data_IF_261140448073
#
_entry.id   IF_261140448073
#
_cell.length_a   1.000
_cell.length_b   1.000
_cell.length_c   1.000
_cell.angle_alpha   90.00
_cell.angle_beta   90.00
_cell.angle_gamma   90.00
#
_symmetry.space_group_name_H-M   'P 1'
#
loop_
_entity.id
_entity.type
_entity.pdbx_description
1 polymer ?
#
# COMPACT_ATOMS: atom_id res chain seq x y z
N UNK A 1 -14.32 -4.13 3.51
CA UNK A 1 -13.47 -4.57 2.50
C UNK A 1 -12.15 -4.14 3.00
N UNK A 2 -11.42 -4.14 4.28
CA UNK A 2 -9.79 -3.71 4.26
C UNK A 2 -8.62 -4.80 4.00
N UNK A 3 -9.28 -6.49 4.05
CA UNK A 3 -7.78 -7.10 4.39
C UNK A 3 -7.70 -7.94 3.31
N UNK A 4 -7.33 -7.32 2.12
CA UNK A 4 -6.62 -7.08 0.96
C UNK A 4 -4.95 -6.88 1.61
N UNK A 5 -4.70 -6.12 1.88
CA UNK A 5 -3.72 -4.80 2.00
C UNK A 5 -2.81 -5.32 2.64
N UNK A 6 -2.47 -5.22 4.03
CA UNK A 6 -1.70 -5.80 4.66
C UNK A 6 -0.67 -7.28 4.33
N UNK A 7 -1.17 -8.08 3.53
CA UNK A 7 -0.57 -9.24 2.69
C UNK A 7 0.05 -8.66 1.40
N UNK A 8 -0.51 -7.82 1.00
CA UNK A 8 -0.29 -7.36 0.04
C UNK A 8 1.14 -6.19 -0.40
N UNK A 9 1.32 -5.48 0.96
CA UNK A 9 2.28 -4.80 1.41
C UNK A 9 3.45 -5.91 1.30
N UNK A 10 3.61 -6.56 2.16
CA UNK A 10 4.63 -7.63 2.11
C UNK A 10 5.05 -8.19 0.81
N UNK A 11 4.28 -8.66 0.43
CA UNK A 11 3.97 -9.15 -1.16
C UNK A 11 5.00 -8.13 -2.04
N UNK A 12 4.61 -7.22 -1.79
CA UNK A 12 5.30 -5.96 -3.11
C UNK A 12 6.58 -5.80 -2.81
N UNK A 13 7.10 -6.02 -1.58
CA UNK A 13 8.19 -5.04 -0.89
C UNK A 13 8.29 -4.23 -0.25
N UNK A 14 7.19 -3.61 0.04
CA UNK A 14 6.77 -2.04 0.31
C UNK A 14 7.67 -1.79 1.23
N UNK A 15 8.89 -0.59 1.29
CA UNK A 15 9.85 -0.73 2.32
C UNK A 15 9.15 0.76 3.19
N UNK A 16 8.93 1.93 2.53
CA UNK A 16 8.87 3.10 3.12
C UNK A 16 7.56 3.61 1.98
N UNK A 17 6.50 4.23 2.84
CA UNK A 17 5.88 5.22 2.00
C UNK A 17 5.73 6.71 2.74
N UNK A 18 5.58 7.76 1.83
CA UNK A 18 5.12 8.81 2.35
C UNK A 18 4.15 9.90 1.90
N UNK A 19 2.47 9.39 2.65
CA UNK A 19 1.77 9.81 2.12
C UNK A 19 1.08 11.25 1.87
N UNK A 20 2.02 12.25 2.68
CA UNK A 20 1.95 13.61 2.60
C UNK A 20 0.39 14.41 3.77
N UNK A 21 -0.43 13.58 4.36
CA UNK A 21 -1.61 13.51 5.06
C UNK A 21 -1.40 14.76 6.53
N UNK A 22 -0.34 14.68 6.88
CA UNK A 22 0.05 15.47 8.11
C UNK A 22 0.21 17.15 8.13
N UNK A 23 -1.18 17.99 8.71
CA UNK A 23 -1.52 19.33 8.31
C UNK A 23 -0.75 19.94 9.31
N UNK A 24 0.75 19.64 9.94
CA UNK A 24 0.94 20.43 10.62
C UNK A 24 2.36 19.84 11.31
N UNK A 25 3.08 19.73 10.30
CA UNK A 25 4.77 20.04 11.06
C UNK A 25 5.98 19.66 9.83
N UNK A 26 7.21 19.74 10.41
CA UNK A 26 8.48 19.55 9.92
C UNK A 26 8.84 18.09 9.69
N UNK A 27 8.34 16.82 9.99
CA UNK A 27 7.86 15.78 10.03
C UNK A 27 6.95 15.23 9.32
N UNK A 28 7.67 14.85 8.05
CA UNK A 28 6.73 13.83 6.82
C UNK A 28 6.78 12.34 7.38
N UNK A 29 6.12 11.51 8.11
CA UNK A 29 6.05 10.25 8.45
C UNK A 29 5.74 9.34 7.18
N UNK A 30 6.78 8.63 7.64
CA UNK A 30 6.95 7.06 6.81
C UNK A 30 5.43 6.17 7.69
N UNK A 31 4.56 5.85 6.92
CA UNK A 31 3.34 5.21 7.34
C UNK A 31 3.77 3.46 7.60
N UNK A 32 4.90 3.03 6.66
CA UNK A 32 5.58 1.57 7.01
C UNK A 32 6.66 1.09 7.60
N UNK A 33 7.38 1.72 7.91
CA UNK A 33 8.45 1.48 8.40
C UNK A 33 9.06 2.07 9.55
N UNK A 34 9.03 3.56 9.82
CA UNK A 34 9.54 4.82 10.38
C UNK A 34 10.77 5.35 9.61
N UNK A 35 11.10 5.58 8.23
CA UNK A 35 11.76 5.87 7.74
C UNK A 35 11.33 7.41 7.51
N UNK A 36 10.74 8.31 8.92
CA UNK A 36 10.46 9.32 8.10
C UNK A 36 11.02 10.59 7.99
N UNK A 37 10.46 11.30 6.81
CA UNK A 37 11.05 12.44 6.54
C UNK A 37 10.89 13.50 7.11
N UNK A 38 12.27 14.53 6.52
CA UNK A 38 12.30 15.89 7.64
C UNK A 38 12.27 16.84 6.64
N UNK A 39 11.25 17.77 6.96
CA UNK A 39 10.57 18.86 5.95
C UNK A 39 12.16 20.11 6.59
N UNK A 40 13.18 20.21 4.99
CA UNK A 40 13.76 21.45 5.68
C UNK A 40 13.43 22.55 4.36
N UNK A 41 13.62 24.03 4.91
CA UNK A 41 13.36 24.92 4.03
C UNK A 41 12.02 25.20 4.67
N UNK A 42 10.95 25.50 3.33
CA UNK A 42 9.75 26.27 3.46
C UNK A 42 8.85 25.55 2.85
N UNK A 43 7.86 24.49 3.13
CA UNK A 43 6.79 23.23 1.95
C UNK A 43 5.80 23.91 2.74
N UNK A 44 5.00 23.88 1.84
CA UNK A 44 3.19 23.77 2.80
C UNK A 44 2.56 22.67 2.52
N UNK A 45 1.52 22.07 3.54
CA UNK A 45 0.70 21.25 3.85
C UNK A 45 -0.59 21.99 2.31
N UNK A 46 -0.87 20.79 1.53
CA UNK A 46 -2.31 21.19 1.05
C UNK A 46 -3.01 20.33 1.67
N UNK A 47 -4.53 20.67 1.46
CA UNK A 47 -5.42 19.94 1.20
C UNK A 47 -6.81 18.65 0.25
N UNK A 48 -5.60 19.46 -0.77
CA UNK A 48 -6.31 19.16 -2.28
C UNK A 48 -5.06 18.11 -3.01
N UNK A 49 -4.79 17.27 -2.29
CA UNK A 49 -3.56 16.58 -3.07
C UNK A 49 -4.53 15.26 -4.35
N UNK A 50 -3.23 14.48 -5.04
CA UNK A 50 -4.17 13.32 -5.46
C UNK A 50 -4.75 12.71 -4.44
N UNK A 51 -4.81 12.15 -3.95
CA UNK A 51 -5.22 11.39 -2.81
C UNK A 51 -5.14 12.26 -1.03
N UNK A 52 -6.52 12.76 -0.80
CA UNK A 52 -6.24 13.83 0.30
C UNK A 52 -5.38 14.88 0.35
N UNK A 53 -4.18 14.90 1.58
CA UNK A 53 -3.54 16.42 1.50
C UNK A 53 -2.35 15.84 0.64
N UNK A 54 -1.60 16.67 0.49
CA UNK A 54 -0.34 16.91 -0.76
C UNK A 54 0.62 17.27 0.01
N UNK A 55 2.43 17.60 -0.04
CA UNK A 55 3.35 18.63 -0.05
C UNK A 55 3.48 19.69 -1.05
N UNK A 56 3.78 20.68 -0.70
CA UNK A 56 3.74 22.21 -2.09
C UNK A 56 5.16 22.37 -1.95
N UNK A 57 6.24 22.06 -3.08
CA UNK A 57 7.58 22.58 -2.83
C UNK A 57 7.34 23.50 -3.78
N UNK A 58 7.98 24.82 -3.25
CA UNK A 58 8.09 26.46 -3.71
C UNK A 58 8.95 26.55 -5.20
N UNK A 59 10.00 25.80 -5.26
CA UNK A 59 11.00 25.81 -6.77
C UNK A 59 12.56 26.33 -5.99
N UNK A 60 12.23 26.18 -4.58
CA UNK A 60 13.93 26.51 -3.56
C UNK A 60 14.56 25.67 -3.38
N UNK A 61 15.55 25.45 -3.60
CA UNK A 61 16.84 24.59 -3.49
C UNK A 61 17.40 24.38 -1.98
N UNK A 62 16.61 25.07 -1.15
CA UNK A 62 16.52 24.70 -0.04
C UNK A 62 15.65 24.12 0.69
N UNK A 63 14.19 24.13 -0.03
CA UNK A 63 13.01 23.52 0.33
C UNK A 63 13.09 22.11 -0.43
N UNK A 64 12.99 21.01 0.74
CA UNK A 64 12.61 19.65 0.20
C UNK A 64 12.24 18.47 1.51
N UNK A 65 11.91 17.51 1.40
CA UNK A 65 11.72 16.31 2.39
C UNK A 65 13.37 16.00 2.22
N UNK A 66 14.03 15.50 3.25
CA UNK A 66 15.61 14.56 3.78
C UNK A 66 14.84 13.61 4.44
N UNK A 67 14.45 12.25 3.86
CA UNK A 67 14.81 10.83 4.42
C UNK A 67 16.34 10.40 5.00
N UNK A 68 16.45 9.84 5.77
CA UNK A 68 18.02 9.56 6.56
C UNK A 68 18.25 7.88 5.68
N UNK A 69 19.23 7.85 5.41
CA UNK A 69 19.76 7.03 4.57
C UNK A 69 19.54 5.24 5.55
N UNK A 70 19.05 4.32 5.14
CA UNK A 70 19.13 3.22 5.69
C UNK A 70 19.74 2.39 4.26
N UNK A 71 19.65 1.51 4.78
CA UNK A 71 20.33 0.60 3.76
C UNK A 71 19.23 -0.25 3.00
N UNK A 72 17.74 -0.60 3.63
CA UNK A 72 16.90 -0.90 2.67
C UNK A 72 16.58 -0.13 1.41
N UNK A 73 16.91 0.68 1.32
CA UNK A 73 17.11 1.71 0.10
C UNK A 73 17.89 1.57 -1.02
N UNK A 74 19.01 0.69 -0.70
CA UNK A 74 19.87 -0.02 -1.08
C UNK A 74 19.55 -1.28 -2.32
N UNK A 75 18.72 -1.54 -2.02
CA UNK A 75 17.73 -3.25 -2.58
C UNK A 75 18.24 -2.66 -3.90
N UNK A 76 17.84 -4.47 -4.29
CA UNK A 76 18.63 -4.77 -5.65
C UNK A 76 17.80 -6.23 -5.95
N UNK A 77 16.52 -6.45 -6.40
CA UNK A 77 16.03 -5.13 -7.10
C UNK A 77 15.37 -3.80 -6.08
N UNK A 78 14.56 -2.90 -7.06
CA UNK A 78 13.68 -1.78 -5.73
C UNK A 78 12.27 -1.56 -6.98
N UNK A 79 11.83 -0.54 -6.97
CA UNK A 79 10.96 -0.05 -7.54
C UNK A 79 10.72 1.48 -6.87
N UNK A 80 10.68 2.49 -7.34
CA UNK A 80 10.18 3.90 -6.91
C UNK A 80 9.32 4.59 -7.22
N UNK A 81 8.54 5.14 -6.74
CA UNK A 81 6.80 5.97 -7.26
C UNK A 81 6.56 7.03 -6.68
N UNK A 82 5.70 7.75 -7.24
CA UNK A 82 5.15 9.10 -6.72
C UNK A 82 3.99 9.43 -7.63
N UNK A 83 3.10 9.86 -7.04
CA UNK A 83 2.16 11.42 -8.05
C UNK A 83 3.00 12.80 -7.76
N UNK A 84 3.24 12.80 -8.83
CA UNK A 84 3.37 14.53 -9.02
C UNK A 84 2.34 15.52 -9.55
N UNK A 85 2.76 17.00 -9.51
CA UNK A 85 1.68 18.15 -10.30
C UNK A 85 3.11 19.07 -10.43
N UNK A 86 3.74 18.81 -11.31
CA UNK A 86 4.83 19.77 -11.37
C UNK A 86 4.66 21.07 -12.21
N UNK A 87 4.84 22.22 -12.05
CA UNK A 87 4.54 23.63 -12.72
C UNK A 87 5.87 23.25 -14.18
N UNK A 88 5.56 23.76 -14.79
CA UNK A 88 6.20 24.00 -16.27
C UNK A 88 7.27 24.76 -15.95
N UNK A 89 8.75 24.15 -15.86
CA UNK A 89 9.99 24.79 -15.58
C UNK A 89 11.43 23.76 -16.01
N UNK A 90 12.09 24.96 -16.62
CA UNK A 90 13.41 24.37 -16.95
C UNK A 90 14.09 23.88 -15.90
N UNK A 91 14.52 22.33 -15.56
CA UNK A 91 15.01 21.62 -14.53
C UNK A 91 14.60 22.32 -13.11
N UNK A 92 13.95 20.61 -12.69
CA UNK A 92 13.61 20.39 -11.19
C UNK A 92 14.00 19.08 -11.08
N UNK A 93 14.12 18.79 -10.12
CA UNK A 93 14.29 17.58 -9.32
C UNK A 93 13.02 16.59 -8.42
N UNK A 94 12.24 15.35 -8.75
CA UNK A 94 11.37 14.60 -8.45
C UNK A 94 12.28 13.77 -6.62
N UNK A 95 13.73 13.04 -7.24
CA UNK A 95 14.49 12.72 -6.25
C UNK A 95 15.60 12.49 -6.39
N UNK A 96 16.74 12.91 -5.58
CA UNK A 96 17.80 12.47 -5.33
C UNK A 96 18.32 11.98 -4.51
N UNK A 97 19.55 11.25 -4.83
CA UNK A 97 20.38 10.31 -3.87
C UNK A 97 21.80 9.74 -4.23
N UNK A 98 22.43 11.04 -3.93
CA UNK A 98 23.74 11.05 -3.93
C UNK A 98 24.64 12.62 -4.25
N UNK A 99 24.74 12.65 -2.30
CA UNK A 99 25.01 13.37 -1.37
C UNK A 99 24.70 14.61 -1.76
N UNK A 100 24.73 15.77 -0.73
CA UNK A 100 24.53 17.49 -0.66
C UNK A 100 25.74 18.57 -1.31
N UNK A 101 26.89 18.09 -1.76
CA UNK A 101 28.24 18.32 -2.11
C UNK A 101 28.47 18.41 -3.65
N UNK A 102 28.85 19.18 -4.22
CA UNK A 102 29.53 19.35 -5.77
C UNK A 102 30.84 19.47 -5.86
N UNK A 103 31.20 18.74 -6.31
CA UNK A 103 31.08 17.54 -7.30
C UNK A 103 30.94 16.71 -6.00
N UNK A 104 29.72 15.70 -6.56
CA UNK A 104 29.66 14.24 -5.79
C UNK A 104 31.12 13.35 -5.07
N UNK A 105 31.41 12.70 -3.97
CA UNK A 105 32.16 12.25 -3.90
C UNK A 105 32.67 10.74 -4.27
N UNK A 106 31.27 10.21 -4.20
CA UNK A 106 31.08 8.85 -4.70
C UNK A 106 30.95 8.74 -6.03
N UNK A 107 30.07 9.83 -7.10
CA UNK A 107 29.21 9.38 -8.08
C UNK A 107 28.00 8.29 -8.08
N UNK A 108 27.37 7.97 -7.31
CA UNK A 108 26.54 6.84 -7.37
C UNK A 108 25.16 7.46 -7.43
N UNK A 109 24.30 7.29 -8.82
CA UNK A 109 22.84 7.44 -9.04
C UNK A 109 22.04 6.18 -9.33
N UNK A 110 21.66 6.15 -7.67
CA UNK A 110 21.10 4.83 -7.87
C UNK A 110 19.60 5.08 -7.70
N UNK A 111 19.39 6.06 -7.24
CA UNK A 111 17.95 6.82 -7.71
C UNK A 111 18.08 8.33 -7.88
N UNK A 112 17.98 8.87 -8.94
CA UNK A 112 18.06 10.36 -9.45
C UNK A 112 17.30 10.37 -10.47
N UNK A 113 16.14 11.11 -10.23
CA UNK A 113 15.01 11.52 -10.92
C UNK A 113 14.93 13.20 -11.06
N UNK A 114 15.19 13.58 -12.46
CA UNK A 114 14.96 14.92 -12.50
C UNK A 114 13.73 15.21 -14.26
N UNK A 115 13.66 16.64 -14.06
CA UNK A 115 12.49 16.94 -15.26
C UNK A 115 13.82 17.99 -15.64
N UNK A 116 13.92 17.32 -17.13
CA UNK A 116 14.94 18.25 -18.40
C UNK A 116 14.23 19.63 -18.93
N UNK A 117 14.43 20.18 -19.42
CA UNK A 117 14.41 21.64 -20.27
C UNK A 117 12.99 21.50 -21.39
N UNK A 118 12.50 20.05 -21.21
CA UNK A 118 11.61 19.75 -22.07
C UNK A 118 10.28 19.29 -21.49
N UNK A 119 10.75 19.30 -20.14
CA UNK A 119 9.24 18.86 -19.25
C UNK A 119 8.87 17.60 -19.25
N UNK A 120 9.80 16.91 -19.98
CA UNK A 120 10.14 15.32 -19.41
C UNK A 120 10.73 14.94 -18.51
N UNK A 121 10.49 13.38 -17.40
CA UNK A 121 11.38 13.03 -16.52
C UNK A 121 12.82 12.19 -17.57
N UNK A 122 13.90 12.72 -16.69
CA UNK A 122 15.01 11.89 -16.76
C UNK A 122 15.48 10.97 -15.57
N UNK A 123 15.98 9.95 -16.21
CA UNK A 123 16.42 8.76 -14.68
C UNK A 123 17.91 8.37 -15.24
N UNK A 124 19.05 9.04 -14.44
CA UNK A 124 20.09 7.60 -14.07
C UNK A 124 20.34 6.42 -13.68
N UNK A 125 21.02 5.67 -13.93
CA UNK A 125 20.87 4.77 -13.63
C UNK A 125 22.79 4.51 -12.60
N UNK A 126 22.79 3.49 -11.80
CA UNK A 126 24.72 3.06 -11.71
C UNK A 126 24.34 1.79 -11.10
N UNK A 127 25.31 0.98 -12.65
CA UNK A 127 25.41 -0.23 -12.20
C UNK A 127 26.75 -0.78 -12.27
N UNK A 128 27.35 -1.60 -11.51
CA UNK A 128 28.94 -1.76 -11.14
C UNK A 128 29.29 -1.93 -12.88
N UNK A 129 29.97 -0.39 -12.84
CA UNK A 129 30.64 -0.42 -14.63
C UNK A 129 30.17 0.22 -15.55
N UNK A 130 28.99 0.40 -15.22
CA UNK A 130 28.14 0.70 -16.38
C UNK A 130 26.86 2.02 -16.24
N UNK A 131 27.34 3.11 -16.40
CA UNK A 131 26.40 4.45 -16.21
C UNK A 131 25.62 4.81 -17.53
N UNK A 132 23.84 5.43 -16.87
CA UNK A 132 23.46 5.35 -18.21
C UNK A 132 22.09 6.28 -17.85
N UNK A 133 21.96 6.73 -18.66
CA UNK A 133 20.05 7.87 -18.72
C UNK A 133 19.53 7.24 -19.45
N UNK A 134 18.38 7.49 -18.96
CA UNK A 134 16.69 7.14 -19.99
C UNK A 134 16.18 8.31 -19.96
N UNK A 135 15.77 8.52 -21.35
CA UNK A 135 14.79 10.20 -21.45
C UNK A 135 13.61 9.89 -21.49
N UNK A 136 12.71 10.30 -20.43
CA UNK A 136 11.14 10.17 -20.55
C UNK A 136 10.78 10.90 -22.13
N UNK A 137 9.46 10.57 -22.95
CA UNK A 137 8.90 10.87 -24.03
C UNK A 137 7.79 11.40 -23.21
N UNK A 138 6.95 11.53 -22.36
CA UNK A 138 5.94 12.02 -22.08
C UNK A 138 6.31 13.48 -20.86
N UNK A 139 5.50 14.49 -21.66
CA UNK A 139 5.63 15.92 -20.46
C UNK A 139 4.86 15.97 -19.38
N UNK A 140 5.36 15.29 -18.51
CA UNK A 140 4.88 16.09 -16.98
C UNK A 140 4.63 17.24 -16.21
N UNK A 141 5.82 17.88 -16.63
CA UNK A 141 5.51 19.48 -15.99
C UNK A 141 4.37 20.47 -16.83
N UNK A 142 3.76 19.86 -16.84
CA UNK A 142 2.13 20.30 -17.67
C UNK A 142 0.99 20.62 -16.82
N UNK A 143 1.67 21.13 -15.33
CA UNK A 143 0.62 21.44 -14.10
C UNK A 143 -0.18 20.50 -14.02
N UNK A 144 -0.36 19.26 -14.61
CA UNK A 144 -1.55 18.08 -14.10
C UNK A 144 -0.97 16.83 -13.35
N UNK A 145 -1.71 16.05 -12.99
CA UNK A 145 -1.09 14.84 -11.70
C UNK A 145 -0.65 14.04 -12.74
N UNK A 146 0.39 13.06 -12.76
CA UNK A 146 1.29 12.70 -13.01
C UNK A 146 1.76 11.23 -12.07
N UNK A 147 1.32 10.19 -12.66
CA UNK A 147 2.59 8.92 -11.55
C UNK A 147 3.32 8.77 -11.93
N UNK A 148 4.50 8.98 -11.51
CA UNK A 148 5.87 8.57 -11.76
C UNK A 148 6.62 7.19 -11.42
N UNK A 149 6.88 6.21 -12.01
CA UNK A 149 8.01 5.67 -11.76
C UNK A 149 9.40 4.67 -12.29
N UNK A 150 10.09 4.44 -11.19
CA UNK A 150 11.19 3.68 -11.67
C UNK A 150 11.66 2.57 -11.22
N UNK A 151 11.66 1.86 -12.39
CA UNK A 151 11.88 -0.18 -11.76
C UNK A 151 12.78 -0.61 -12.20
N UNK A 152 13.83 -1.04 -11.40
CA UNK A 152 14.68 -1.90 -11.59
C UNK A 152 14.67 -3.96 -11.36
N UNK A 153 14.75 -4.22 -12.32
CA UNK A 153 14.07 -5.51 -12.21
C UNK A 153 15.51 -6.57 -12.21
N UNK A 154 16.72 -6.15 -11.82
CA UNK A 154 18.26 -6.77 -12.28
C UNK A 154 18.24 -6.85 -13.72
N UNK A 155 17.86 -6.25 -14.28
CA UNK A 155 17.99 -7.07 -15.84
C UNK A 155 17.75 -5.75 -16.69
N UNK A 156 16.64 -4.80 -16.17
CA UNK A 156 16.44 -3.66 -16.75
C UNK A 156 15.83 -2.69 -15.81
N UNK A 157 16.56 -0.67 -16.39
CA UNK A 157 16.10 0.17 -16.03
C UNK A 157 14.84 0.90 -16.54
N UNK A 158 13.56 0.67 -15.85
CA UNK A 158 12.60 0.82 -16.93
C UNK A 158 11.86 2.50 -16.05
N UNK A 159 11.41 2.98 -16.97
CA UNK A 159 10.60 4.18 -16.45
C UNK A 159 8.81 4.16 -16.93
N UNK A 160 8.18 4.40 -15.89
CA UNK A 160 6.47 4.55 -16.73
C UNK A 160 6.02 5.84 -15.86
N UNK A 161 5.13 6.51 -16.59
CA UNK A 161 4.56 7.70 -16.67
C UNK A 161 2.81 6.79 -16.85
N UNK A 162 1.74 7.52 -15.60
CA UNK A 162 0.52 6.91 -15.35
C UNK A 162 0.22 5.64 -15.78
N UNK A 163 0.92 4.84 -15.80
CA UNK A 163 1.06 3.30 -15.56
C UNK A 163 1.83 3.06 -16.93
N UNK A 164 1.84 3.17 -17.84
CA UNK A 164 2.61 3.21 -19.13
C UNK A 164 4.04 3.39 -19.30
N UNK A 165 4.98 2.10 -19.92
CA UNK A 165 6.12 2.10 -20.45
C UNK A 165 6.57 3.52 -21.14
N UNK A 166 7.14 4.32 -20.49
CA UNK A 166 7.54 5.46 -21.10
C UNK A 166 9.23 5.77 -22.00
N UNK A 167 9.91 4.82 -21.36
CA UNK A 167 11.22 4.49 -21.66
C UNK A 167 11.82 3.21 -20.76
N UNK A 168 12.66 2.76 -21.72
CA UNK A 168 13.75 1.56 -20.94
C UNK A 168 15.37 0.96 -21.43
N UNK A 169 15.99 0.20 -20.40
CA UNK A 169 17.35 0.08 -20.92
C UNK A 169 17.40 -0.99 -20.66
N UNK A 170 18.32 -2.44 -21.32
CA UNK A 170 18.17 -3.66 -20.55
C UNK A 170 19.90 -3.27 -20.03
N UNK A 171 19.98 -2.24 -19.42
CA UNK A 171 21.23 -2.33 -18.20
C UNK A 171 21.17 -3.51 -16.99
N UNK A 172 21.07 -4.65 -17.20
CA UNK A 172 21.37 -5.60 -15.72
C UNK A 172 23.33 -5.78 -15.55
N UNK A 173 22.91 -5.72 -14.20
CA UNK A 173 23.76 -5.78 -12.76
C UNK A 173 23.75 -5.73 -11.59
N UNK A 174 24.49 -5.64 -10.96
CA UNK A 174 24.45 -5.39 -9.66
C UNK A 174 24.40 -3.52 -9.45
N UNK A 175 23.50 -3.38 -8.79
CA UNK A 175 23.51 -2.12 -8.55
C UNK A 175 24.27 -1.09 -7.64
N UNK A 176 24.99 0.16 -7.85
CA UNK A 176 26.33 0.78 -6.72
C UNK A 176 25.26 1.72 -5.66
N UNK A 177 25.94 0.85 -4.79
CA UNK A 177 24.65 1.02 -3.42
C UNK A 177 25.47 2.77 -2.64
N UNK A 178 24.46 3.40 -2.25
CA UNK A 178 24.96 4.50 -1.24
C UNK A 178 25.12 4.86 -0.46
N UNK A 179 25.23 5.46 0.37
CA UNK A 179 25.11 5.64 1.87
C UNK A 179 24.46 7.54 1.99
N UNK A 180 23.93 7.84 0.69
CA UNK A 180 23.34 9.22 0.79
C UNK A 180 22.28 9.02 1.34
N UNK A 181 21.69 10.24 2.14
CA UNK A 181 19.93 10.18 2.35
C UNK A 181 19.20 10.17 1.24
N UNK A 182 17.71 10.33 1.10
CA UNK A 182 17.19 10.73 -0.25
C UNK A 182 16.91 11.71 0.21
N UNK A 183 16.97 12.59 -0.95
CA UNK A 183 15.95 14.21 -0.92
C UNK A 183 15.07 14.08 -2.18
N UNK A 184 13.86 14.35 -1.59
CA UNK A 184 12.24 14.69 -2.52
C UNK A 184 12.43 15.67 -2.61
N UNK A 185 12.09 16.01 -4.42
CA UNK A 185 12.00 17.67 -4.45
C UNK A 185 12.92 18.24 -4.72
N UNK A 186 14.55 18.22 -4.32
CA UNK A 186 15.34 18.90 -4.51
C UNK A 186 16.45 17.64 -5.01
N UNK A 187 17.81 18.58 -5.81
CA UNK A 187 19.12 18.42 -5.27
C UNK A 187 19.33 19.49 -4.24
N UNK A 188 19.84 18.98 -3.04
CA UNK A 188 20.05 20.67 -2.13
C UNK A 188 21.14 21.71 -2.37
N UNK A 189 20.77 22.71 -2.24
CA UNK A 189 21.59 24.13 -2.46
C UNK A 189 21.48 23.89 -4.25
N UNK A 190 21.02 23.68 -5.07
CA UNK A 190 21.00 23.39 -6.61
C UNK A 190 19.17 24.00 -7.11
N UNK A 191 19.03 22.74 -7.32
CA UNK A 191 17.39 22.11 -8.44
C UNK A 191 16.76 21.94 -7.91
N UNK A 192 15.37 22.42 -7.15
CA UNK A 192 14.05 22.09 -7.08
C UNK A 192 13.12 22.12 -7.33
N UNK A 193 12.08 21.57 -7.11
CA UNK A 193 10.60 21.01 -7.80
C UNK A 193 9.47 22.14 -7.42
N UNK A 194 9.36 22.89 -8.51
CA UNK A 194 7.80 23.53 -8.00
C UNK A 194 6.59 23.27 -8.48
N UNK A 195 5.68 22.69 -7.44
CA UNK A 195 4.19 21.75 -7.69
C UNK A 195 4.08 20.89 -6.68
N UNK A 196 3.26 20.37 -7.06
CA UNK A 196 2.74 19.38 -5.38
C UNK A 196 3.11 17.72 -5.76
N UNK A 197 3.68 16.99 -4.49
CA UNK A 197 3.86 15.68 -4.35
C UNK A 197 3.05 14.96 -3.57
N UNK A 198 2.91 13.68 -4.05
CA UNK A 198 1.63 13.26 -3.19
C UNK A 198 2.10 11.57 -3.57
N UNK A 199 1.82 10.50 -2.43
CA UNK A 199 2.39 9.41 -2.08
C UNK A 199 3.41 8.43 -2.68
N UNK A 200 4.60 9.06 -1.90
CA UNK A 200 5.92 8.76 -2.26
C UNK A 200 5.91 7.09 -1.90
N UNK A 201 6.75 6.38 -2.57
CA UNK A 201 7.10 5.20 -2.19
C UNK A 201 8.04 4.62 -2.91
N UNK A 202 8.76 3.85 -1.73
CA UNK A 202 9.83 2.61 -2.16
C UNK A 202 9.64 1.05 -1.69
N UNK A 203 10.05 0.19 -3.03
CA UNK A 203 9.84 -0.93 -3.01
C UNK A 203 10.85 -1.52 -3.11
N UNK A 204 10.96 -3.12 -2.01
CA UNK A 204 12.53 -3.83 -2.47
C UNK A 204 12.07 -4.85 -3.04
N UNK A 205 10.95 -4.84 -4.19
CA UNK A 205 10.85 -5.26 -5.36
C UNK A 205 10.86 -4.39 -6.98
N UNK A 206 11.13 -5.53 -7.27
CA UNK A 206 10.82 -5.12 -8.84
C UNK A 206 9.05 -4.74 -9.18
N UNK A 207 8.46 -4.07 -9.27
CA UNK A 207 6.80 -4.09 -9.40
C UNK A 207 6.69 -4.79 -11.12
N UNK A 208 5.20 -5.49 -10.98
CA UNK A 208 4.72 -5.15 -11.79
C UNK A 208 3.79 -4.38 -12.91
N UNK A 209 3.58 -4.37 -14.16
CA UNK A 209 2.53 -3.37 -14.63
C UNK A 209 1.36 -3.66 -13.89
N UNK A 210 0.64 -4.61 -13.71
CA UNK A 210 -1.04 -4.67 -12.96
C UNK A 210 -0.70 -3.81 -11.64
N UNK A 211 1.07 -4.32 -10.52
CA UNK A 211 0.81 -3.91 -9.25
C UNK A 211 1.25 -2.09 -9.30
N UNK A 212 1.73 -2.26 -10.35
CA UNK A 212 2.43 -0.57 -10.70
C UNK A 212 0.54 0.11 -10.82
N UNK A 213 -0.16 -0.08 -11.48
CA UNK A 213 -1.82 0.41 -11.52
C UNK A 213 -2.31 0.34 -10.43
N UNK A 214 -2.46 -0.94 -9.65
CA UNK A 214 -2.99 -0.66 -8.59
C UNK A 214 -2.42 0.15 -7.42
N UNK A 215 -1.37 0.32 -7.15
CA UNK A 215 -0.57 1.12 -6.30
C UNK A 215 -0.90 2.65 -6.84
N UNK A 216 -0.43 3.12 -8.26
CA UNK A 216 -1.31 4.24 -8.71
C UNK A 216 -2.74 4.62 -8.29
N UNK A 217 -3.81 3.35 -8.53
CA UNK A 217 -5.27 3.42 -8.71
C UNK A 217 -5.30 3.63 -6.68
N UNK A 218 -4.93 3.18 -6.06
CA UNK A 218 -5.01 2.98 -4.63
C UNK A 218 -4.51 4.36 -4.22
N UNK A 219 -3.65 5.15 -4.50
CA UNK A 219 -2.67 5.82 -4.33
C UNK A 219 -1.95 5.38 -3.01
N UNK A 220 -1.24 4.17 -3.45
CA UNK A 220 -0.36 3.26 -2.24
C UNK A 220 -1.57 2.72 -1.55
N UNK A 221 -2.46 2.96 -0.93
CA UNK A 221 -2.99 2.93 0.44
C UNK A 221 -3.48 1.86 0.77
N UNK A 222 -3.50 0.66 -0.50
CA UNK A 222 -3.58 -0.67 -0.47
C UNK A 222 -2.39 -1.26 -0.04
N UNK A 223 -1.19 -0.35 -0.14
CA UNK A 223 0.13 -1.27 0.43
C UNK A 223 0.81 -0.66 1.74
N UNK A 224 0.32 0.73 1.80
CA UNK A 224 0.64 1.76 2.96
C UNK A 224 -0.07 1.12 4.54
N UNK A 225 -1.34 0.17 4.17
CA UNK A 225 -2.26 0.82 5.22
C UNK A 225 -1.51 -0.50 6.33
N UNK A 226 -0.58 -0.02 6.95
CA UNK A 226 -0.48 -0.77 8.08
C UNK A 226 0.70 -0.07 8.83
N UNK A 227 0.11 1.13 9.85
CA UNK A 227 0.58 1.40 10.91
C UNK A 227 -0.09 2.65 11.96
N UNK A 228 -1.00 3.78 11.52
CA UNK A 228 -1.61 4.49 11.41
C UNK A 228 -2.65 5.26 11.09
N UNK A 229 -3.38 5.33 11.51
CA UNK A 229 -4.80 6.28 11.67
C UNK A 229 -5.14 7.18 10.99
N UNK A 230 -6.13 7.15 9.47
CA UNK A 230 -6.58 8.23 9.42
C UNK A 230 -8.25 7.74 8.64
N UNK A 231 -8.88 7.76 9.58
CA UNK A 231 -10.65 8.21 9.72
C UNK A 231 -10.87 9.28 8.83
N UNK A 232 -10.39 9.36 7.54
CA UNK A 232 -11.88 10.41 6.94
C UNK A 232 -12.63 9.50 6.09
N UNK A 233 -13.92 9.99 5.80
CA UNK A 233 -14.96 9.81 5.51
C UNK A 233 -14.82 9.04 4.01
N UNK A 234 -14.65 7.94 4.11
CA UNK A 234 -15.22 7.32 2.21
C UNK A 234 -17.12 6.67 3.05
N UNK A 235 -17.39 6.66 2.02
CA UNK A 235 -18.83 6.14 2.28
C UNK A 235 -18.82 4.96 3.16
N UNK A 236 -19.52 5.42 4.08
CA UNK A 236 -19.47 4.23 4.85
C UNK A 236 -20.19 2.72 4.65
N UNK A 237 -19.36 2.20 4.27
CA UNK A 237 -19.58 0.65 3.43
C UNK A 237 -20.88 -0.05 4.50
N UNK A 238 -22.22 -0.08 3.88
CA UNK A 238 -23.11 -0.06 5.14
C UNK A 238 -22.90 -1.71 5.11
N UNK A 239 -23.03 -1.95 6.27
CA UNK A 239 -23.07 -3.48 6.82
C UNK A 239 -24.14 -3.92 6.24
N UNK A 240 -24.02 -5.25 5.37
CA UNK A 240 -24.94 -5.87 4.55
C UNK A 240 -24.83 -7.37 5.53
N UNK A 241 -26.24 -8.17 5.65
CA UNK A 241 -26.20 -9.19 6.36
C UNK A 241 -26.45 -10.45 5.03
N UNK A 242 -25.57 -11.48 5.28
CA UNK A 242 -25.51 -12.61 4.53
C UNK A 242 -25.76 -13.93 4.68
N UNK A 243 -27.63 -13.70 3.57
CA UNK A 243 -28.44 -14.71 3.65
C UNK A 243 -28.41 -15.25 2.45
N UNK A 244 -28.46 -16.64 2.03
CA UNK A 244 -28.51 -17.37 1.29
C UNK A 244 -27.56 -17.48 0.26
N UNK A 245 -26.47 -16.77 0.21
CA UNK A 245 -25.35 -16.71 -0.42
C UNK A 245 -25.37 -14.89 -1.01
N UNK A 246 -26.56 -14.35 -0.70
CA UNK A 246 -26.66 -13.16 -1.20
C UNK A 246 -26.05 -12.30 -0.22
N UNK A 247 -24.85 -10.81 -0.26
CA UNK A 247 -25.50 -9.59 0.61
C UNK A 247 -26.85 -9.26 0.55
N UNK A 248 -27.30 -8.70 1.91
CA UNK A 248 -28.65 -8.32 1.62
C UNK A 248 -28.73 -6.59 2.71
N UNK A 249 -29.22 -5.40 1.96
CA UNK A 249 -29.80 -4.14 2.85
C UNK A 249 -30.91 -4.33 3.45
N UNK A 250 -31.74 -3.42 4.29
CA UNK A 250 -32.59 -3.06 4.43
C UNK A 250 -32.48 -1.73 5.45
N UNK A 251 -33.66 -1.28 4.91
CA UNK A 251 -34.14 0.33 5.61
C UNK A 251 -34.52 0.47 6.93
N UNK A 252 -34.69 -0.39 7.18
CA UNK A 252 -35.01 -0.78 9.03
C UNK A 252 -33.21 -1.30 9.72
N UNK A 253 -32.50 -0.68 10.29
CA UNK A 253 -31.21 -0.89 10.94
C UNK A 253 -31.19 -1.09 11.89
N UNK A 254 -30.12 -2.17 13.24
CA UNK A 254 -29.80 -2.15 14.54
C UNK A 254 -28.53 -1.12 14.45
N UNK A 255 -28.06 -0.43 15.19
CA UNK A 255 -26.95 0.55 15.42
C UNK A 255 -25.94 -0.87 16.40
N UNK A 256 -24.69 -1.05 16.02
CA UNK A 256 -24.01 -1.56 16.61
C UNK A 256 -23.05 -0.75 17.39
N UNK A 257 -22.82 -0.69 18.72
CA UNK A 257 -22.72 0.19 19.34
C UNK A 257 -21.35 0.15 20.02
N UNK A 258 -20.35 0.70 20.46
CA UNK A 258 -19.31 0.95 20.59
C UNK A 258 -19.38 0.83 22.68
N UNK A 259 -19.01 -0.67 23.25
CA UNK A 259 -19.02 -0.72 24.51
C UNK A 259 -18.01 0.40 25.50
N UNK A 260 -17.18 0.61 24.90
CA UNK A 260 -16.40 1.84 25.49
C UNK A 260 -17.06 3.82 25.61
N UNK A 261 -17.99 3.58 24.85
CA UNK A 261 -18.22 5.00 24.80
C UNK A 261 -19.68 5.24 24.40
N UNK A 262 -20.25 4.03 23.87
CA UNK A 262 -21.37 3.99 23.28
C UNK A 262 -21.86 4.98 21.92
N UNK A 263 -20.50 5.16 21.43
CA UNK A 263 -20.84 5.82 19.73
C UNK A 263 -20.97 4.76 18.69
N UNK A 264 -21.59 5.12 17.93
CA UNK A 264 -22.18 4.29 16.76
C UNK A 264 -21.09 3.35 16.26
N UNK A 265 -20.45 2.47 15.87
CA UNK A 265 -19.21 2.04 15.16
C UNK A 265 -19.89 1.68 13.79
N UNK A 266 -21.21 0.39 14.04
CA UNK A 266 -21.93 0.54 12.31
C UNK A 266 -23.06 0.14 12.80
N UNK A 267 -23.78 -0.28 11.52
CA UNK A 267 -25.33 -0.65 11.19
C UNK A 267 -25.59 -1.95 10.60
N UNK A 268 -26.29 -2.81 11.54
CA UNK A 268 -26.85 -3.90 10.59
C UNK A 268 -27.82 -4.16 10.19
N UNK A 269 -28.34 -4.89 9.10
CA UNK A 269 -30.09 -4.93 8.85
C UNK A 269 -30.74 -5.33 9.36
N UNK A 270 -31.74 -5.19 10.15
CA UNK A 270 -33.29 -5.71 10.66
C UNK A 270 -33.99 -6.93 9.88
N UNK A 271 -33.05 -8.01 10.22
CA UNK A 271 -33.88 -9.02 9.31
C UNK A 271 -35.08 -9.38 9.76
N UNK A 272 -36.17 -10.12 9.08
CA UNK A 272 -37.67 -10.22 9.36
C UNK A 272 -38.02 -11.82 9.62
N UNK A 273 -38.80 -12.50 9.42
CA UNK A 273 -39.33 -13.57 9.17
C UNK A 273 -38.83 -14.66 7.89
N UNK A 274 -38.91 -13.66 6.71
CA UNK A 274 -38.50 -14.29 5.41
C UNK A 274 -37.12 -14.33 5.03
N UNK A 275 -36.16 -13.29 5.94
CA UNK A 275 -34.96 -13.74 5.82
C UNK A 275 -34.83 -14.77 6.72
N UNK A 276 -35.01 -15.35 7.64
CA UNK A 276 -35.27 -16.30 8.67
C UNK A 276 -35.37 -17.69 7.75
N UNK A 277 -36.53 -17.82 7.15
CA UNK A 277 -36.95 -18.46 5.97
C UNK A 277 -36.27 -18.98 5.23
N UNK A 278 -35.72 -18.28 4.42
CA UNK A 278 -34.50 -18.38 3.66
C UNK A 278 -33.57 -19.13 4.08
N UNK A 279 -32.66 -17.99 4.95
CA UNK A 279 -31.95 -19.10 5.91
C UNK A 279 -32.33 -20.42 6.14
N UNK A 280 -32.94 -20.69 6.53
CA UNK A 280 -33.23 -22.22 6.87
C UNK A 280 -33.36 -23.11 5.54
N UNK A 281 -34.16 -22.80 4.66
CA UNK A 281 -33.96 -23.23 3.81
C UNK A 281 -32.82 -23.63 2.70
N UNK A 282 -31.58 -22.41 2.64
CA UNK A 282 -30.48 -22.62 2.35
C UNK A 282 -29.79 -23.67 2.55
N UNK A 283 -29.73 -23.70 4.68
CA UNK A 283 -29.15 -24.40 4.85
C UNK A 283 -29.45 -26.22 5.15
N UNK A 284 -30.51 -26.01 4.46
CA UNK A 284 -31.18 -27.86 4.66
C UNK A 284 -30.57 -28.00 3.17
N UNK A 285 -30.78 -26.99 2.44
CA UNK A 285 -30.40 -27.63 0.92
C UNK A 285 -28.74 -27.70 1.14
N UNK A 286 -27.90 -26.75 2.07
CA UNK A 286 -26.50 -26.81 2.04
C UNK A 286 -26.22 -28.31 3.07
N UNK A 287 -26.78 -28.53 3.55
CA UNK A 287 -26.78 -29.71 4.55
C UNK A 287 -26.76 -30.67 3.46
N UNK A 288 -27.33 -30.84 2.76
CA UNK A 288 -27.32 -32.04 1.61
C UNK A 288 -26.44 -32.02 0.96
N UNK A 289 -25.93 -30.83 0.03
CA UNK A 289 -24.63 -30.56 -0.42
C UNK A 289 -23.46 -30.95 0.25
N UNK A 290 -23.19 -30.47 1.87
CA UNK A 290 -22.07 -31.07 2.21
C UNK A 290 -22.17 -32.16 2.61
N UNK A 291 -23.11 -33.08 2.91
CA UNK A 291 -22.82 -34.82 3.05
C UNK A 291 -21.91 -35.25 1.70
N UNK A 292 -22.63 -34.75 0.63
CA UNK A 292 -21.67 -35.50 -0.31
C UNK A 292 -20.42 -35.01 -0.30
N UNK A 293 -19.65 -33.88 0.10
CA UNK A 293 -18.20 -33.61 0.12
C UNK A 293 -17.51 -34.43 0.82
N UNK A 294 -16.73 -35.18 0.28
CA UNK A 294 -15.12 -35.82 1.17
C UNK A 294 -14.67 -35.13 2.20
N UNK A 295 -14.55 -36.07 3.21
CA UNK A 295 -13.46 -35.51 3.80
C UNK A 295 -11.95 -34.71 3.64
N UNK A 296 -11.59 -34.87 2.32
CA UNK A 296 -10.54 -33.91 1.64
C UNK A 296 -11.29 -32.65 1.16
N UNK A 297 -12.16 -32.49 0.28
CA UNK A 297 -12.81 -31.11 0.11
C UNK A 297 -13.14 -30.42 0.87
N UNK A 298 -13.86 -30.97 2.28
CA UNK A 298 -13.87 -29.97 3.58
C UNK A 298 -12.87 -29.82 4.08
N UNK A 299 -11.48 -30.15 4.48
CA UNK A 299 -10.42 -29.73 4.70
C UNK A 299 -9.91 -28.80 3.46
N UNK A 300 -9.83 -28.61 2.12
CA UNK A 300 -9.52 -27.33 1.37
C UNK A 300 -10.48 -26.21 1.80
N UNK A 301 -11.54 -26.18 2.00
CA UNK A 301 -12.31 -25.61 2.43
C UNK A 301 -12.25 -24.75 4.05
N UNK A 302 -12.07 -25.36 4.84
CA UNK A 302 -11.68 -25.16 6.12
C UNK A 302 -10.37 -24.66 5.71
N UNK A 303 -9.78 -25.13 5.69
CA UNK A 303 -7.91 -24.91 5.74
C UNK A 303 -7.81 -23.48 4.80
N UNK A 304 -8.37 -23.32 3.80
CA UNK A 304 -8.56 -22.11 3.24
C UNK A 304 -9.27 -20.91 4.19
N UNK A 305 -10.42 -21.21 4.81
CA UNK A 305 -11.02 -20.14 6.06
C UNK A 305 -9.87 -20.02 6.60
N UNK A 306 -9.62 -20.87 7.38
CA UNK A 306 -8.28 -20.75 8.35
C UNK A 306 -6.97 -19.73 8.09
N UNK A 307 -6.36 -20.47 6.66
CA UNK A 307 -5.32 -19.35 5.94
C UNK A 307 -6.26 -17.59 6.13
N UNK A 308 -7.18 -17.37 4.97
CA UNK A 308 -7.86 -15.85 5.19
C UNK A 308 -8.08 -15.59 6.66
N UNK A 309 -8.15 -16.68 7.67
CA UNK A 309 -8.50 -15.82 9.24
C UNK A 309 -7.22 -15.34 9.77
N UNK A 310 -5.92 -16.28 9.61
CA UNK A 310 -4.83 -15.88 10.01
C UNK A 310 -4.24 -14.72 9.40
N UNK A 311 -4.29 -14.70 7.73
CA UNK A 311 -4.37 -13.18 6.74
C UNK A 311 -4.66 -12.23 7.65
N UNK A 312 -6.15 -12.56 7.86
CA UNK A 312 -7.00 -11.46 8.33
C UNK A 312 -7.07 -11.33 9.90
N UNK A 313 -6.04 -11.52 10.45
CA UNK A 313 -5.98 -11.69 12.17
C UNK A 313 -5.77 -10.19 12.47
N UNK A 314 -5.71 -9.05 11.88
CA UNK A 314 -5.24 -7.59 12.29
C UNK A 314 -7.18 -6.84 12.02
N UNK A 315 -7.23 -6.74 11.12
CA UNK A 315 -8.58 -6.06 11.00
C UNK A 315 -9.57 -7.06 11.93
N UNK A 316 -10.06 -7.88 12.02
CA UNK A 316 -10.63 -9.08 12.80
C UNK A 316 -10.44 -8.24 14.24
N UNK A 317 -9.11 -8.28 14.63
CA UNK A 317 -8.94 -8.19 15.67
C UNK A 317 -9.36 -6.52 16.54
N UNK A 318 -9.47 -5.88 15.09
CA UNK A 318 -10.01 -4.02 15.27
C UNK A 318 -11.62 -4.06 15.58
N UNK A 319 -12.03 -5.21 14.25
CA UNK A 319 -13.35 -4.99 14.84
C UNK A 319 -13.93 -5.74 16.12
N UNK A 320 -13.28 -7.02 16.12
CA UNK A 320 -13.57 -7.45 17.72
C UNK A 320 -13.55 -6.50 19.16
N UNK A 321 -12.11 -5.29 18.80
CA UNK A 321 -11.95 -4.17 19.68
C UNK A 321 -12.90 -2.77 19.76
N UNK A 322 -13.65 -3.04 18.22
CA UNK A 322 -14.60 -1.56 18.05
C UNK A 322 -15.56 -2.12 19.08
N UNK A 323 -15.98 -3.28 18.45
CA UNK A 323 -17.58 -4.23 18.95
C UNK A 323 -18.40 -4.64 20.10
N UNK A 324 -16.61 -4.87 20.85
CA UNK A 324 -16.40 -6.02 22.12
C UNK A 324 -15.59 -4.85 22.89
N UNK A 325 -15.05 -3.95 22.56
CA UNK A 325 -14.22 -3.21 23.39
C UNK A 325 -12.87 -3.81 24.04
N UNK A 326 -12.67 -5.04 23.79
CA UNK A 326 -11.34 -5.35 24.14
C UNK A 326 -10.55 -4.73 23.64
N UNK A 327 -8.84 -4.94 24.32
CA UNK A 327 -7.81 -4.50 24.11
C UNK A 327 -7.23 -4.91 22.76
N UNK A 328 -6.46 -4.40 21.69
CA UNK A 328 -6.39 -4.57 20.58
C UNK A 328 -5.59 -6.27 20.68
N UNK A 329 -4.63 -6.29 21.76
CA UNK A 329 -3.86 -7.88 21.94
C UNK A 329 -4.55 -8.45 22.43
N UNK A 330 -5.62 -8.52 23.23
CA UNK A 330 -6.12 -9.99 23.18
C UNK A 330 -7.12 -9.58 22.07
N UNK A 331 -7.65 -8.87 21.27
CA UNK A 331 -8.28 -9.23 20.28
C UNK A 331 -7.79 -10.32 19.04
N UNK A 332 -6.57 -9.80 18.83
CA UNK A 332 -5.65 -10.38 18.06
C UNK A 332 -5.36 -11.79 18.30
N UNK A 333 -5.22 -11.92 19.68
CA UNK A 333 -4.76 -14.07 20.27
C UNK A 333 -5.91 -13.91 20.09
N UNK A 334 -7.12 -13.78 20.17
CA UNK A 334 -8.67 -14.32 19.86
C UNK A 334 -8.68 -14.65 18.50
N UNK A 335 -8.84 -13.86 17.65
CA UNK A 335 -8.68 -13.25 16.04
C UNK A 335 -7.51 -15.15 15.48
N UNK A 336 -6.56 -15.00 16.15
CA UNK A 336 -5.60 -16.21 15.73
C UNK A 336 -5.86 -17.30 16.48
N UNK A 337 -6.48 -17.09 17.45
CA UNK A 337 -6.91 -18.40 18.63
C UNK A 337 -8.09 -19.10 17.04
N UNK A 338 -9.17 -18.42 16.96
CA UNK A 338 -10.19 -18.84 16.08
C UNK A 338 -9.52 -18.94 15.04
N UNK A 339 -8.40 -18.63 13.92
CA UNK A 339 -8.06 -19.35 12.52
C UNK A 339 -7.55 -21.03 13.29
N UNK A 340 -7.14 -21.44 14.15
CA UNK A 340 -6.51 -22.38 14.87
C UNK A 340 -7.27 -23.21 15.26
N UNK A 341 -8.55 -23.33 15.27
CA UNK A 341 -9.67 -23.77 15.58
C UNK A 341 -10.75 -24.48 14.38
N UNK A 342 -10.28 -23.45 13.25
CA UNK A 342 -10.47 -23.92 12.19
C UNK A 342 -9.92 -24.78 11.54
N UNK A 343 -8.19 -24.31 11.22
CA UNK A 343 -7.23 -25.39 10.93
C UNK A 343 -7.20 -27.00 11.47
N UNK A 344 -7.71 -26.60 12.88
CA UNK A 344 -7.96 -28.58 13.60
C UNK A 344 -8.99 -29.12 13.25
N UNK A 345 -10.14 -28.00 12.99
CA UNK A 345 -11.59 -28.69 12.25
C UNK A 345 -11.04 -28.98 10.83
N UNK A 346 -10.51 -28.61 10.00
CA UNK A 346 -9.82 -29.17 8.85
C UNK A 346 -9.12 -30.36 8.55
N UNK A 347 -8.25 -30.38 9.82
CA UNK A 347 -7.21 -31.37 10.02
C UNK A 347 -8.12 -32.70 10.32
N UNK A 348 -9.11 -32.46 11.29
CA UNK A 348 -10.20 -33.66 11.78
C UNK A 348 -11.37 -34.24 10.52
N UNK A 349 -11.34 -33.04 9.19
CA UNK A 349 -11.92 -33.32 8.49
C UNK A 349 -11.42 -34.61 7.81
N UNK A 350 -10.35 -34.82 7.56
CA UNK A 350 -9.56 -35.95 7.38
C UNK A 350 -9.67 -37.09 7.49
N UNK A 351 -9.67 -37.09 8.83
CA UNK A 351 -9.91 -38.12 9.87
C UNK A 351 -11.73 -38.91 9.75
N UNK A 352 -12.77 -38.03 9.13
CA UNK A 352 -14.31 -38.31 9.92
C UNK A 352 -14.30 -39.92 8.55
N UNK A 353 -13.35 -39.69 7.43
CA UNK A 353 -13.66 -40.96 6.59
C UNK A 353 -12.58 -42.18 7.68
N UNK A 354 -11.65 -42.12 7.80
CA UNK A 354 -10.73 -43.41 8.18
C UNK A 354 -11.74 -43.84 9.31
N UNK A 355 -12.52 -43.67 10.26
CA UNK A 355 -13.41 -43.99 11.24
C UNK A 355 -14.33 -44.50 11.27
N UNK A 356 -15.16 -44.68 9.50
CA UNK A 356 -15.74 -45.87 8.89
C UNK A 356 -15.74 -47.25 8.05
N UNK A 357 -14.52 -47.01 8.36
CA UNK A 357 -13.76 -48.04 7.70
C UNK A 357 -13.18 -49.61 8.29
N UNK A 358 -13.64 -49.02 10.08
CA UNK A 358 -12.83 -49.97 10.66
C UNK A 358 -14.18 -50.72 11.96
N UNK A 359 -14.94 -50.74 11.21
CA UNK A 359 -16.16 -51.54 12.10
C UNK A 359 -16.76 -52.36 11.03
#
# INVERSE_FOLDING_TARGET
MGFGITAHAAKLGLASAWLFEDNGGKVVKDVVSGHDGEIKGTLDWVKDGKFGGALKFPGKGDSYVRVDHDDVFNSDPYSFVAWVKLEAASWQYIVWRNGDVWPEPEDVRHLDIWIHDADYPVFMWHVKGNVGRIDGKTIIADGKWHHIAKIYDGKNVQMFVDGKLDGENPSGGTLDTSKSPIWIGARPGNVAATGLFDEVGFFTEALSEDELNDVMDSGGRSCACLTHCAIEETEKQIMQMHVGGEWIDKSNKIDVLSPFDGSVVDTVPRGDASDVETAIQTAERGAKIMAGLTGYERYEILRKVADLMVERAGELAEVITREEGKILAEATVEATRASEIIALSAEEAKAINRRNDSA
#
